data_IF_689948331817
#
_entry.id   IF_689948331817
#
_cell.length_a   1.000
_cell.length_b   1.000
_cell.length_c   1.000
_cell.angle_alpha   90.00
_cell.angle_beta   90.00
_cell.angle_gamma   90.00
#
_symmetry.space_group_name_H-M   'P 1'
#
loop_
_entity.id
_entity.type
_entity.pdbx_description
1 polymer ?
#
# COMPACT_ATOMS: atom_id res chain seq x y z
N UNK A 1 13.05 -10.05 3.74
CA UNK A 1 13.98 -8.91 3.76
C UNK A 1 13.24 -7.91 4.57
N UNK A 2 14.12 -6.91 4.47
CA UNK A 2 13.81 -5.44 5.22
C UNK A 2 12.13 -4.97 4.41
N UNK A 3 10.97 -4.58 4.84
CA UNK A 3 9.90 -4.30 4.29
C UNK A 3 10.03 -2.90 3.48
N UNK A 4 11.35 -2.13 3.57
CA UNK A 4 11.47 -0.70 2.78
C UNK A 4 12.37 -1.12 1.57
N UNK A 5 13.31 -2.34 1.53
CA UNK A 5 13.63 -3.02 0.44
C UNK A 5 12.71 -3.80 -0.33
N UNK A 6 11.91 -4.08 0.30
CA UNK A 6 10.60 -5.31 -0.87
C UNK A 6 10.01 -3.99 -1.30
N UNK A 7 9.65 -2.95 -0.62
CA UNK A 7 9.01 -1.81 -1.67
C UNK A 7 9.69 -1.60 -2.47
N UNK A 8 11.02 -1.17 -2.08
CA UNK A 8 12.00 -0.42 -2.94
C UNK A 8 11.79 -1.58 -4.44
N UNK A 9 11.89 -2.49 -4.47
CA UNK A 9 11.92 -3.43 -5.52
C UNK A 9 11.03 -3.78 -6.12
N UNK A 10 9.74 -3.91 -4.81
CA UNK A 10 8.49 -3.83 -5.84
C UNK A 10 7.83 -2.59 -6.65
N UNK A 11 8.38 -1.54 -6.39
CA UNK A 11 7.92 -0.23 -6.93
C UNK A 11 9.10 0.32 -7.93
N UNK A 12 10.44 -0.17 -8.18
CA UNK A 12 11.19 0.25 -9.15
C UNK A 12 11.80 1.63 -8.27
N UNK A 13 12.03 2.14 -6.74
CA UNK A 13 11.91 3.38 -6.48
C UNK A 13 13.57 3.31 -6.32
N UNK A 14 14.05 4.61 -6.08
CA UNK A 14 15.85 5.00 -6.12
C UNK A 14 15.62 5.53 -4.52
N UNK A 15 14.93 6.33 -3.60
CA UNK A 15 14.44 6.37 -2.58
C UNK A 15 13.46 6.35 -1.32
N UNK A 16 13.33 5.61 -0.32
CA UNK A 16 12.24 5.56 0.39
C UNK A 16 12.66 6.27 1.92
N UNK A 17 11.64 6.70 2.76
CA UNK A 17 11.63 7.44 3.76
C UNK A 17 10.12 7.09 4.36
N UNK A 18 10.59 6.33 5.23
CA UNK A 18 9.39 6.21 6.73
C UNK A 18 8.91 7.51 7.04
N UNK A 19 7.54 8.12 6.92
CA UNK A 19 6.77 9.45 7.52
C UNK A 19 6.27 8.72 8.75
N UNK A 20 7.09 10.13 9.79
CA UNK A 20 6.40 9.70 11.20
C UNK A 20 5.23 10.12 11.69
N UNK A 21 4.24 9.38 11.26
CA UNK A 21 2.66 9.83 11.37
C UNK A 21 2.19 8.22 11.77
N UNK A 22 1.30 8.36 12.94
CA UNK A 22 0.74 7.82 13.71
C UNK A 22 -0.50 7.76 13.18
N UNK A 23 -0.08 6.23 11.90
CA UNK A 23 -1.35 5.98 11.39
C UNK A 23 -2.19 4.81 12.63
N UNK A 24 -3.37 5.60 13.00
CA UNK A 24 -4.17 4.05 13.62
C UNK A 24 -4.15 2.97 13.51
N UNK A 25 -3.38 1.89 13.44
CA UNK A 25 -3.02 0.58 13.08
C UNK A 25 -4.49 0.17 13.06
N UNK A 26 -5.22 0.13 12.70
CA UNK A 26 -6.86 -1.40 12.32
C UNK A 26 -6.47 -2.76 12.95
N UNK A 27 -7.35 -2.94 13.93
CA UNK A 27 -7.36 -4.22 14.76
C UNK A 27 -6.84 -5.43 13.98
N UNK A 28 -6.93 -5.50 12.64
CA UNK A 28 -6.46 -6.46 11.54
C UNK A 28 -5.31 -6.25 11.04
N UNK A 29 -4.72 -5.14 10.18
CA UNK A 29 -3.60 -4.62 9.41
C UNK A 29 -3.32 -3.74 10.06
N UNK A 30 -1.72 -3.99 10.23
CA UNK A 30 -0.84 -2.83 9.91
C UNK A 30 -0.38 -1.68 9.23
N UNK A 31 -0.66 -0.58 9.72
CA UNK A 31 -0.34 0.25 8.37
C UNK A 31 1.09 1.11 8.25
N UNK A 32 1.64 1.73 7.80
CA UNK A 32 2.17 2.64 7.63
C UNK A 32 2.60 3.86 6.08
N UNK A 33 3.01 4.78 6.32
CA UNK A 33 3.11 5.81 5.12
C UNK A 33 4.61 6.07 4.98
N UNK A 34 4.95 6.20 3.27
CA UNK A 34 6.63 6.29 3.12
C UNK A 34 6.60 7.47 2.43
N UNK A 35 7.05 8.45 2.26
CA UNK A 35 8.13 9.13 1.32
C UNK A 35 8.89 8.51 -0.08
N UNK A 36 8.23 8.52 -1.12
CA UNK A 36 9.26 8.28 -2.35
C UNK A 36 9.33 9.22 -3.77
N UNK A 37 10.12 8.55 -4.15
CA UNK A 37 11.10 9.41 -5.17
C UNK A 37 9.80 9.69 -6.55
N UNK A 38 9.23 8.79 -6.85
CA UNK A 38 8.38 7.92 -8.04
C UNK A 38 6.68 8.26 -7.68
N UNK A 39 6.27 8.27 -6.21
CA UNK A 39 4.69 8.28 -6.32
C UNK A 39 4.11 9.19 -5.57
N UNK A 40 5.66 10.01 -4.68
CA UNK A 40 5.17 10.88 -3.75
C UNK A 40 5.21 10.26 -2.04
N UNK A 41 3.70 10.38 -1.36
CA UNK A 41 3.85 9.81 0.21
C UNK A 41 2.46 8.66 -0.53
N UNK A 42 3.24 7.86 0.08
CA UNK A 42 2.00 6.09 -0.25
C UNK A 42 2.04 5.70 1.11
N UNK A 43 0.66 5.37 1.16
CA UNK A 43 0.15 4.27 2.50
C UNK A 43 0.59 3.07 1.92
N UNK A 44 0.69 2.09 3.07
CA UNK A 44 1.38 0.87 2.67
C UNK A 44 0.22 0.00 3.95
N UNK A 45 -0.60 -1.01 3.67
CA UNK A 45 -1.08 -2.19 4.45
C UNK A 45 -0.63 -3.53 4.61
N UNK A 46 0.12 -3.95 5.49
CA UNK A 46 0.40 -5.47 6.50
C UNK A 46 -0.11 -6.11 7.08
N UNK A 47 -0.27 -7.62 6.73
CA UNK A 47 -1.02 -8.04 7.33
C UNK A 47 -0.20 -9.86 7.02
N UNK A 48 -0.16 -10.92 8.47
CA UNK A 48 0.69 -11.80 8.19
C UNK A 48 -0.32 -13.56 8.13
N UNK A 49 -1.76 -12.42 8.22
CA UNK A 49 -2.74 -14.22 7.75
C UNK A 49 -2.42 -14.58 6.28
N UNK A 50 -2.40 -15.64 6.28
CA UNK A 50 -2.16 -16.45 5.11
C UNK A 50 -3.11 -16.01 3.93
N UNK A 51 -4.40 -15.64 4.71
CA UNK A 51 -5.48 -15.41 3.67
C UNK A 51 -5.68 -13.51 3.47
N UNK A 52 -4.03 -12.91 3.88
CA UNK A 52 -4.82 -11.48 4.00
C UNK A 52 -4.65 -11.16 2.24
N UNK A 53 -3.86 -12.11 1.40
CA UNK A 53 -3.57 -11.70 0.09
C UNK A 53 -4.89 -11.65 -0.82
N UNK A 54 -5.78 -12.45 -0.25
CA UNK A 54 -7.40 -12.44 -1.24
C UNK A 54 -8.02 -11.28 -0.64
N UNK A 55 -7.85 -10.69 0.63
CA UNK A 55 -8.18 -9.27 0.68
C UNK A 55 -7.91 -8.24 0.30
N UNK A 56 -6.77 -8.15 -0.23
CA UNK A 56 -5.55 -6.70 -0.74
C UNK A 56 -6.16 -7.31 -2.06
N UNK A 57 -6.15 -8.32 -2.89
CA UNK A 57 -6.62 -8.32 -3.88
C UNK A 57 -7.82 -7.86 -4.13
N UNK A 58 -8.97 -7.79 -3.64
CA UNK A 58 -10.86 -7.56 -3.30
C UNK A 58 -10.35 -6.02 -3.18
N UNK A 59 -9.53 -5.14 -2.33
CA UNK A 59 -9.12 -3.74 -2.07
C UNK A 59 -8.87 -3.07 -3.79
N UNK A 60 -7.82 -4.17 -3.82
CA UNK A 60 -6.96 -3.53 -5.06
C UNK A 60 -8.48 -3.59 -6.58
N UNK A 61 -8.67 -4.52 -6.88
CA UNK A 61 -9.78 -4.85 -7.63
C UNK A 61 -10.76 -3.42 -7.62
N UNK A 62 -11.80 -3.14 -5.90
CA UNK A 62 -12.68 -2.59 -5.67
C UNK A 62 -12.05 -1.24 -6.25
N UNK A 63 -11.01 -1.04 -5.85
CA UNK A 63 -10.59 0.27 -5.46
C UNK A 63 -10.21 0.86 -7.29
N UNK A 64 -9.37 -0.04 -8.01
CA UNK A 64 -9.58 0.33 -9.37
C UNK A 64 -11.08 0.66 -10.31
N UNK A 65 -11.80 -0.57 -9.82
CA UNK A 65 -13.24 -0.12 -11.00
C UNK A 65 -13.71 1.36 -9.87
N UNK A 66 -13.69 1.55 -8.84
CA UNK A 66 -14.44 3.11 -8.13
C UNK A 66 -13.53 3.78 -9.02
N UNK A 67 -11.75 4.14 -9.02
CA UNK A 67 -10.91 5.13 -10.02
C UNK A 67 -11.81 4.90 -11.26
N UNK A 68 -11.44 3.85 -12.07
CA UNK A 68 -12.23 3.99 -13.46
C UNK A 68 -13.82 4.53 -13.25
N UNK A 69 -14.40 4.63 -12.80
CA UNK A 69 -15.34 5.28 -13.23
C UNK A 69 -15.70 6.98 -13.01
N UNK A 70 -14.41 7.46 -12.46
CA UNK A 70 -14.13 8.73 -12.21
C UNK A 70 -15.75 9.23 -11.51
N UNK A 71 -16.35 8.82 -10.34
CA UNK A 71 -17.14 9.32 -9.84
C UNK A 71 -17.08 10.41 -8.59
N UNK A 72 -15.93 9.68 -7.90
CA UNK A 72 -15.72 9.70 -6.55
C UNK A 72 -14.26 9.70 -6.13
N UNK A 73 -13.70 10.74 -5.31
CA UNK A 73 -11.92 9.92 -5.16
C UNK A 73 -12.13 8.96 -4.16
N UNK A 74 -11.31 8.55 -4.48
CA UNK A 74 -10.74 7.26 -3.79
C UNK A 74 -9.19 6.78 -4.46
N UNK A 75 -8.41 6.23 -2.97
CA UNK A 75 -7.34 6.19 -3.04
C UNK A 75 -6.74 5.44 -4.43
N UNK A 76 -6.00 5.89 -5.38
CA UNK A 76 -5.40 5.13 -6.41
C UNK A 76 -4.63 3.70 -5.58
N UNK A 77 -4.85 2.81 -6.27
CA UNK A 77 -4.18 1.13 -5.77
C UNK A 77 -2.97 0.98 -6.56
N UNK A 78 -2.03 1.12 -6.18
CA UNK A 78 -0.48 0.89 -6.95
C UNK A 78 -0.37 -0.55 -7.25
N UNK A 79 -0.17 -1.41 -5.96
CA UNK A 79 0.23 -2.92 -6.09
C UNK A 79 0.06 -3.74 -4.31
N UNK A 80 0.04 -4.89 -4.65
CA UNK A 80 -0.18 -6.27 -4.07
C UNK A 80 0.85 -7.07 -4.07
N UNK A 81 1.47 -7.43 -3.16
CA UNK A 81 2.94 -8.44 -3.22
C UNK A 81 2.95 -9.19 -1.62
N UNK A 82 3.28 -9.89 -1.95
CA UNK A 82 4.05 -11.11 -1.17
C UNK A 82 5.90 -10.79 -1.00
N UNK A 83 6.06 -10.34 0.57
CA UNK A 83 7.55 -10.51 0.67
C UNK A 83 8.31 -10.52 1.97
#
# INVERSE_FOLDING_TARGET
MKVMEAIKAELGLGTIQELRSYFGGGCINRTKAYRTDKYGDIFVKFNDNEKAQEMFDGEFASLQALLETNTIRVPKPIKVSIY
#
